data_IF_935514770589
#
_entry.id   IF_935514770589
#
_cell.length_a   1.000
_cell.length_b   1.000
_cell.length_c   1.000
_cell.angle_alpha   90.00
_cell.angle_beta   90.00
_cell.angle_gamma   90.00
#
_symmetry.space_group_name_H-M   'P 1'
#
loop_
_entity.id
_entity.type
_entity.pdbx_description
1 polymer ?
#
# COMPACT_ATOMS: atom_id res chain seq x y z
N UNK A 1 -6.38 -10.26 2.79
CA UNK A 1 -6.72 -9.18 1.75
C UNK A 1 -5.90 -9.45 0.37
N UNK A 2 -4.65 -10.37 0.16
CA UNK A 2 -4.16 -10.39 -1.22
C UNK A 2 -4.87 -11.70 -1.89
N UNK A 3 -5.25 -12.85 -1.03
CA UNK A 3 -5.84 -13.97 -1.31
C UNK A 3 -7.27 -13.64 -2.18
N UNK A 4 -7.73 -12.60 -1.61
CA UNK A 4 -9.15 -12.03 -2.47
C UNK A 4 -8.77 -11.23 -3.90
N UNK A 5 -7.79 -10.16 -3.63
CA UNK A 5 -7.25 -9.57 -5.38
C UNK A 5 -6.81 -11.05 -5.72
N UNK A 6 -6.15 -11.76 -5.53
CA UNK A 6 -5.64 -13.08 -6.46
C UNK A 6 -7.34 -14.20 -7.37
N UNK A 7 -8.19 -13.90 -6.81
CA UNK A 7 -9.16 -14.09 -7.06
C UNK A 7 -10.00 -13.49 -7.96
N UNK A 8 -9.39 -12.08 -8.60
CA UNK A 8 -10.07 -11.51 -9.26
C UNK A 8 -8.96 -11.28 -10.40
N UNK A 9 -9.18 -12.43 -11.74
CA UNK A 9 -8.14 -12.00 -12.45
C UNK A 9 -6.56 -12.39 -12.05
N UNK A 10 -6.20 -12.65 -11.32
CA UNK A 10 -4.96 -12.83 -10.45
C UNK A 10 -4.29 -12.28 -10.43
N UNK A 11 -5.08 -10.66 -9.94
CA UNK A 11 -4.49 -9.20 -9.40
C UNK A 11 -3.82 -9.85 -7.66
N UNK A 12 -3.21 -8.72 -7.88
CA UNK A 12 -2.38 -8.20 -6.56
C UNK A 12 -2.87 -7.29 -5.63
N UNK A 13 -2.81 -7.15 -4.56
CA UNK A 13 -3.40 -5.77 -3.84
C UNK A 13 -1.96 -4.74 -4.68
N UNK A 14 -2.48 -3.16 -4.40
CA UNK A 14 -1.89 -2.12 -5.52
C UNK A 14 -0.49 -2.00 -4.96
N UNK A 15 0.67 -1.88 -5.71
CA UNK A 15 1.61 -1.56 -5.54
C UNK A 15 1.60 0.24 -6.66
N UNK A 16 2.75 0.87 -5.48
CA UNK A 16 2.56 2.14 -6.29
C UNK A 16 4.18 2.42 -6.64
N UNK A 17 4.79 2.53 -7.98
CA UNK A 17 5.92 2.60 -8.06
C UNK A 17 6.44 3.92 -8.91
N UNK A 18 5.46 5.21 -9.14
CA UNK A 18 5.61 6.69 -9.22
C UNK A 18 4.67 7.62 -8.90
N UNK A 19 5.33 8.71 -8.74
CA UNK A 19 4.30 9.81 -8.29
C UNK A 19 2.86 10.04 -9.38
N UNK A 20 2.96 9.33 -10.69
CA UNK A 20 2.19 9.18 -11.65
C UNK A 20 1.16 8.44 -10.92
N UNK A 21 1.48 7.38 -10.27
CA UNK A 21 0.52 6.53 -10.76
C UNK A 21 0.08 6.38 -8.87
N UNK A 22 0.37 6.92 -8.04
CA UNK A 22 0.10 7.74 -6.83
C UNK A 22 -1.04 8.62 -7.11
N UNK A 23 -0.85 9.68 -7.98
CA UNK A 23 -1.95 10.97 -8.38
C UNK A 23 -3.20 10.04 -9.20
N UNK A 24 -3.31 8.99 -10.02
CA UNK A 24 -4.29 7.70 -9.92
C UNK A 24 -4.61 7.45 -9.06
N UNK A 25 -4.04 7.10 -8.23
CA UNK A 25 -4.60 5.81 -6.73
C UNK A 25 -5.50 7.06 -6.42
N UNK A 26 -5.07 8.20 -5.83
CA UNK A 26 -5.85 9.22 -5.30
C UNK A 26 -6.79 9.81 -5.56
N UNK A 27 -6.86 10.06 -6.93
CA UNK A 27 -7.61 10.71 -7.52
C UNK A 27 -9.01 9.11 -7.18
N UNK A 28 -8.72 8.73 -7.93
CA UNK A 28 -9.57 7.15 -8.06
C UNK A 28 -10.13 6.78 -6.21
N UNK A 29 -9.67 7.21 -5.22
CA UNK A 29 -9.84 6.54 -4.25
C UNK A 29 -11.18 7.63 -3.56
N UNK A 30 -10.56 9.34 -4.06
CA UNK A 30 -11.26 10.24 -4.10
C UNK A 30 -12.96 9.80 -4.31
N UNK A 31 -13.06 9.87 -5.51
CA UNK A 31 -14.43 9.38 -6.14
C UNK A 31 -15.15 8.39 -5.47
N UNK A 32 -14.31 7.52 -5.28
CA UNK A 32 -14.86 6.03 -4.80
C UNK A 32 -15.34 6.84 -2.82
N UNK A 33 -15.12 7.99 -2.51
CA UNK A 33 -15.86 8.18 -0.58
C UNK A 33 -14.25 7.19 -0.05
N UNK A 34 -13.78 6.18 -0.46
CA UNK A 34 -13.22 5.20 0.50
C UNK A 34 -11.80 5.89 1.07
N UNK A 35 -12.46 6.31 2.73
CA UNK A 35 -11.25 7.09 3.71
C UNK A 35 -10.03 6.80 3.58
N UNK A 36 -10.11 4.96 4.04
CA UNK A 36 -8.86 4.34 4.17
C UNK A 36 -8.41 2.97 3.62
N UNK A 37 -8.11 3.11 2.54
CA UNK A 37 -7.61 1.34 1.48
C UNK A 37 -6.30 1.12 2.02
N UNK A 38 -6.12 -0.34 2.12
CA UNK A 38 -4.93 -1.27 2.28
C UNK A 38 -4.51 -1.51 0.89
N UNK A 39 -3.30 -1.32 0.57
CA UNK A 39 -1.98 -1.54 -0.19
C UNK A 39 -1.20 -2.60 -0.32
N UNK A 40 -0.93 -3.00 -1.66
CA UNK A 40 0.63 -4.00 -1.42
C UNK A 40 1.67 -4.19 -0.43
N UNK A 41 2.19 -2.44 0.22
CA UNK A 41 2.99 -2.51 0.90
C UNK A 41 3.10 -3.09 2.32
N UNK A 42 3.77 -3.81 2.76
CA UNK A 42 3.99 -4.74 4.04
C UNK A 42 5.33 -4.41 4.22
N UNK A 43 5.28 -4.64 5.67
CA UNK A 43 6.42 -4.75 7.03
C UNK A 43 7.13 -5.77 7.24
N UNK A 44 8.13 -6.62 7.02
CA UNK A 44 8.19 -7.67 7.81
C UNK A 44 9.18 -7.19 8.76
N UNK A 45 9.85 -7.97 10.22
CA UNK A 45 10.72 -7.95 11.10
C UNK A 45 12.15 -8.03 10.90
N UNK A 46 12.97 -7.02 10.11
CA UNK A 46 14.27 -7.89 10.22
C UNK A 46 14.99 -7.83 11.23
N UNK A 47 16.38 -8.22 11.21
CA UNK A 47 17.72 -8.82 12.22
C UNK A 47 18.04 -7.06 13.55
N UNK A 48 17.62 -5.44 12.69
CA UNK A 48 17.97 -4.30 12.95
C UNK A 48 16.69 -3.24 12.60
N UNK A 49 15.95 -3.58 11.88
CA UNK A 49 14.81 -2.47 11.57
C UNK A 49 13.78 -3.08 10.82
N UNK A 50 13.00 -2.48 10.58
CA UNK A 50 11.87 -3.17 9.59
C UNK A 50 12.32 -3.25 8.25
N UNK A 51 12.10 -4.46 7.14
CA UNK A 51 12.20 -4.45 6.04
C UNK A 51 11.07 -4.28 5.47
N UNK A 52 10.73 -3.50 4.24
CA UNK A 52 9.35 -2.84 3.58
C UNK A 52 9.60 -3.03 2.23
N UNK A 53 8.45 -3.68 1.87
CA UNK A 53 8.71 -4.72 0.66
C UNK A 53 6.75 -4.81 -0.06
N UNK A 54 6.98 -4.91 -1.16
CA UNK A 54 5.65 -4.88 -2.16
C UNK A 54 5.34 -6.37 -2.53
N UNK A 55 4.11 -6.57 -1.93
CA UNK A 55 3.41 -8.00 -2.08
C UNK A 55 3.51 -8.56 -3.35
N UNK A 56 3.65 -7.53 -4.19
CA UNK A 56 3.44 -7.84 -5.78
C UNK A 56 4.97 -8.44 -6.67
N UNK A 57 5.86 -8.39 -5.10
CA UNK A 57 7.69 -7.91 -5.46
C UNK A 57 7.97 -7.11 -6.34
N UNK A 58 7.54 -6.04 -6.24
CA UNK A 58 8.31 -4.80 -6.58
C UNK A 58 9.17 -4.06 -5.57
N UNK A 59 9.71 -3.50 -6.37
CA UNK A 59 11.05 -2.55 -5.95
C UNK A 59 10.31 -1.54 -5.07
N UNK A 60 10.55 -1.67 -3.66
CA UNK A 60 10.06 -0.50 -2.74
C UNK A 60 11.18 0.59 -2.38
N UNK A 61 10.76 2.04 -2.94
CA UNK A 61 11.61 2.97 -2.82
C UNK A 61 11.00 4.37 -1.88
N UNK A 62 12.35 4.73 -1.36
CA UNK A 62 11.80 5.96 -0.66
C UNK A 62 12.13 7.26 -1.11
N UNK A 63 11.74 8.35 -1.09
CA UNK A 63 10.78 8.86 -0.03
C UNK A 63 9.21 8.30 -0.79
N UNK A 64 8.45 8.44 0.15
CA UNK A 64 6.63 8.28 -0.46
C UNK A 64 6.43 9.13 -1.35
N UNK A 65 5.31 8.99 -1.99
CA UNK A 65 4.96 10.12 -2.97
C UNK A 65 4.08 11.25 -2.36
N UNK A 66 4.04 11.20 -1.48
CA UNK A 66 3.65 12.56 -0.01
C UNK A 66 4.95 12.93 0.43
N UNK A 67 5.59 13.00 -0.20
CA UNK A 67 6.64 13.52 0.42
C UNK A 67 7.58 13.36 2.33
N UNK A 68 6.92 12.14 2.69
CA UNK A 68 7.06 11.30 4.00
C UNK A 68 7.83 10.48 4.08
N UNK A 69 8.58 9.90 4.67
CA UNK A 69 9.60 8.51 5.02
C UNK A 69 8.80 7.87 5.91
N UNK A 70 8.86 6.52 6.06
CA UNK A 70 7.77 5.20 6.39
C UNK A 70 8.79 5.09 7.45
N UNK A 71 8.01 5.06 8.87
CA UNK A 71 9.19 4.29 9.96
C UNK A 71 9.83 2.99 9.73
N UNK A 72 11.22 3.38 9.95
CA UNK A 72 11.61 1.67 9.81
C UNK A 72 12.04 0.77 11.78
N UNK A 73 11.38 1.55 12.51
CA UNK A 73 11.74 0.85 14.25
C UNK A 73 10.72 -0.16 14.01
N UNK A 74 11.52 -1.03 14.59
CA UNK A 74 11.06 -2.80 15.00
C UNK A 74 9.80 -2.50 15.78
N UNK A 75 8.63 -2.78 15.45
CA UNK A 75 7.48 -3.14 15.80
C UNK A 75 7.09 -4.82 15.23
N UNK A 76 5.38 -5.24 15.39
CA UNK A 76 5.41 -6.29 14.85
C UNK A 76 4.93 -6.00 13.37
N UNK A 77 4.31 -6.68 12.62
CA UNK A 77 4.19 -6.89 11.16
C UNK A 77 3.42 -5.66 10.71
N UNK A 78 3.55 -5.24 10.33
CA UNK A 78 2.97 -3.37 9.74
C UNK A 78 2.34 -3.57 8.37
N UNK A 79 1.53 -2.92 8.09
CA UNK A 79 0.62 -2.52 6.85
C UNK A 79 0.20 -1.20 6.35
N UNK A 80 0.68 -1.03 5.19
CA UNK A 80 0.05 0.12 4.74
C UNK A 80 -1.11 0.86 4.31
N UNK A 81 -1.81 1.71 4.53
CA UNK A 81 -3.30 1.92 4.13
C UNK A 81 -2.90 3.31 3.46
N UNK A 82 -3.74 4.12 2.43
CA UNK A 82 -4.05 5.28 1.86
C UNK A 82 -4.89 5.52 2.41
N UNK A 83 -4.88 6.86 2.39
CA UNK A 83 -5.98 7.78 2.93
C UNK A 83 -6.57 8.99 1.89
N UNK A 84 -7.47 9.37 1.33
CA UNK A 84 -7.53 10.78 0.28
C UNK A 84 -7.79 12.02 1.14
N UNK A 85 -7.97 11.82 2.72
CA UNK A 85 -8.67 12.80 3.60
C UNK A 85 -7.93 13.35 4.33
N UNK A 86 -7.10 12.97 5.04
CA UNK A 86 -5.90 12.67 5.48
C UNK A 86 -4.59 13.90 4.86
N UNK A 87 -4.22 14.42 6.29
CA UNK A 87 -2.86 14.97 5.88
C UNK A 87 -1.59 14.16 5.39
N UNK A 88 -1.62 13.45 6.21
CA UNK A 88 -0.78 12.05 5.75
C UNK A 88 -1.52 10.87 4.62
N UNK A 89 -1.27 10.76 3.66
CA UNK A 89 -1.74 9.49 2.59
C UNK A 89 -1.19 8.30 2.97
N UNK A 90 -0.31 8.00 3.54
CA UNK A 90 0.84 6.40 3.62
C UNK A 90 0.47 6.26 4.85
N UNK A 91 -0.49 5.65 5.42
CA UNK A 91 -0.94 5.33 6.77
C UNK A 91 0.04 4.08 7.80
N UNK A 92 0.88 3.61 8.05
CA UNK A 92 1.34 2.29 8.90
C UNK A 92 0.11 2.02 9.89
N UNK A 93 -0.31 0.70 9.92
CA UNK A 93 -1.35 0.23 10.85
C UNK A 93 -0.97 -1.34 10.78
N UNK A 94 -1.26 -1.93 12.14
CA UNK A 94 -1.14 -3.30 12.53
C UNK A 94 -2.00 -3.90 11.18
N UNK A 95 -1.83 -5.12 10.41
CA UNK A 95 -1.90 -5.70 9.43
C UNK A 95 -3.29 -6.23 9.41
N UNK A 96 -3.98 -6.57 11.05
CA UNK A 96 -4.97 -6.79 11.04
C UNK A 96 -6.30 -6.48 11.68
N UNK A 97 -6.32 -5.24 11.25
CA UNK A 97 -7.04 -3.57 10.64
C UNK A 97 -8.26 -4.03 9.69
N UNK A 98 -9.14 -3.99 10.00
CA UNK A 98 -10.10 -3.88 8.93
C UNK A 98 -10.50 -3.09 8.47
N UNK A 99 -10.14 -3.12 7.05
CA UNK A 99 -10.38 -2.05 6.21
C UNK A 99 -10.60 -2.57 4.50
N UNK A 100 -11.09 -1.69 3.58
CA UNK A 100 -11.30 -2.50 1.97
C UNK A 100 -10.06 -2.64 1.59
N UNK A 101 -9.85 -2.60 0.79
CA UNK A 101 -8.61 -2.79 0.08
C UNK A 101 -8.36 -2.37 -1.64
N UNK A 102 -7.21 -1.88 -2.21
CA UNK A 102 -6.88 -1.97 -3.19
C UNK A 102 -6.08 -3.01 -4.62
N UNK A 103 -7.13 -3.62 -5.43
CA UNK A 103 -6.61 -5.02 -6.04
C UNK A 103 -5.91 -3.36 -7.37
N UNK A 104 -4.77 -3.95 -7.72
CA UNK A 104 -3.86 -3.95 -9.14
C UNK A 104 -3.47 -5.07 -9.75
N UNK A 105 -4.06 -5.34 -11.42
CA UNK A 105 -3.67 -6.26 -12.34
C UNK A 105 -2.92 -5.56 -13.14
N UNK A 106 -1.80 -6.82 -13.59
CA UNK A 106 -1.11 -6.45 -15.07
C UNK A 106 -1.82 -5.93 -16.17
N UNK A 107 -2.33 -5.50 -16.90
CA UNK A 107 -2.74 -5.47 -18.12
C UNK A 107 -1.70 -6.16 -19.49
N UNK A 108 -2.57 -7.57 -19.68
CA UNK A 108 -1.80 -8.33 -20.62
C UNK A 108 -2.63 -7.68 -21.97
N UNK A 109 -1.61 -7.10 -22.99
CA UNK A 109 -2.05 -6.65 -24.20
C UNK A 109 -1.54 -8.08 -25.15
#
# INVERSE_FOLDING_TARGET
>A
MEVSCQRRHGSQLASILSAREANVVYSYLRQYGSSNVWIGLVADRGTLNMIWEWSDGSVFSQPLWDGRSISHSISSSECVSLSYSGSQKWIQRSCTTTLPYLCKYKATY
#
